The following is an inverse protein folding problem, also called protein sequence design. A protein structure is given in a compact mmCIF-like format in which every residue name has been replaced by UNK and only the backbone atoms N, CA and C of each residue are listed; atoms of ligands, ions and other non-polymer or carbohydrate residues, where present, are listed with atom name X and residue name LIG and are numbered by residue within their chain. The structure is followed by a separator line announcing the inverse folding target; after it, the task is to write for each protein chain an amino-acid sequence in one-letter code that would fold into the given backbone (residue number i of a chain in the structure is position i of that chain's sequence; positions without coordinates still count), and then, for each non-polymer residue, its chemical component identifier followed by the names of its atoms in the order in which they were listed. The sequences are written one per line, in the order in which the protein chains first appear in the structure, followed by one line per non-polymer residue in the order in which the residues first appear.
data_IF_945987034943
#
_entry.id   IF_945987034943
#
_cell.length_a   1.000
_cell.length_b   1.000
_cell.length_c   1.000
_cell.angle_alpha   90.00
_cell.angle_beta   90.00
_cell.angle_gamma   90.00
#
_symmetry.space_group_name_H-M   'P 1'
#
loop_
_entity.id
_entity.type
_entity.pdbx_description
1 polymer ?
#
# COMPACT_ATOMS: atom_id res chain seq x y z
N UNK A 1 12.32 -12.82 1.01
CA UNK A 1 11.58 -12.03 -0.55
C UNK A 1 11.69 -10.88 -0.37
N UNK A 2 12.16 -9.85 -1.25
CA UNK A 2 11.58 -8.46 -1.29
C UNK A 2 11.23 -7.98 -2.74
N UNK A 3 10.27 -7.33 -3.26
CA UNK A 3 10.38 -7.11 -4.44
C UNK A 3 9.35 -5.71 -4.39
N UNK A 4 8.74 -5.47 -5.74
CA UNK A 4 7.53 -4.63 -5.82
C UNK A 4 6.36 -5.49 -6.00
N UNK A 5 4.96 -4.47 -5.54
CA UNK A 5 4.47 -5.48 -4.77
C UNK A 5 3.24 -6.34 -5.67
N UNK A 6 2.90 -7.83 -5.01
CA UNK A 6 2.38 -8.51 -5.48
C UNK A 6 0.88 -8.23 -5.74
N UNK A 7 -0.37 -9.18 -6.69
CA UNK A 7 -1.64 -8.53 -7.25
C UNK A 7 -1.70 -9.76 -5.83
N UNK A 8 -2.66 -9.13 -5.08
CA UNK A 8 -3.18 -10.10 -3.81
C UNK A 8 -3.76 -11.05 -4.25
N UNK A 9 -4.27 -11.52 -5.61
CA UNK A 9 -5.11 -12.77 -5.74
C UNK A 9 -4.05 -13.92 -5.75
N UNK A 10 -2.75 -13.23 -6.12
CA UNK A 10 -1.32 -14.52 -6.30
C UNK A 10 -0.98 -14.44 -5.45
N UNK A 11 -1.05 -13.86 -4.38
CA UNK A 11 0.49 -13.59 -3.55
C UNK A 11 0.13 -15.00 -2.70
N UNK A 12 -0.70 -15.50 -1.69
CA UNK A 12 -0.43 -16.53 -1.10
C UNK A 12 0.08 -17.86 -1.87
N UNK A 13 -0.96 -18.22 -3.15
CA UNK A 13 0.01 -19.18 -4.17
C UNK A 13 1.36 -19.28 -4.16
N UNK A 14 1.61 -18.18 -4.55
CA UNK A 14 3.20 -17.76 -5.09
C UNK A 14 4.03 -18.17 -3.74
N UNK A 15 3.62 -17.59 -2.79
CA UNK A 15 4.47 -17.94 -1.25
C UNK A 15 4.19 -19.32 -0.63
N UNK A 16 3.41 -19.75 -1.11
CA UNK A 16 3.47 -21.73 -1.06
C UNK A 16 3.85 -22.37 -1.69
N UNK A 17 3.85 -21.78 -3.02
CA UNK A 17 4.75 -22.24 -4.26
C UNK A 17 6.07 -22.93 -3.94
N UNK A 18 6.47 -21.63 -3.88
CA UNK A 18 8.33 -20.95 -3.63
C UNK A 18 8.71 -20.98 -2.08
N UNK A 19 7.78 -21.22 -1.24
CA UNK A 19 7.92 -21.95 0.27
C UNK A 19 9.06 -20.49 0.96
N UNK A 20 8.15 -19.05 0.50
CA UNK A 20 8.89 -18.09 1.01
C UNK A 20 7.94 -17.87 2.54
N UNK A 21 9.28 -17.66 3.58
CA UNK A 21 8.53 -17.66 4.79
C UNK A 21 8.20 -15.73 5.15
N UNK A 22 8.64 -14.87 4.61
CA UNK A 22 8.37 -13.60 4.44
C UNK A 22 8.57 -13.14 3.05
N UNK A 23 7.74 -11.87 2.70
CA UNK A 23 7.29 -11.35 1.88
C UNK A 23 7.91 -10.00 1.81
N UNK A 24 8.38 -9.01 1.91
CA UNK A 24 8.84 -7.77 1.89
C UNK A 24 8.10 -7.18 0.24
N UNK A 25 7.12 -5.92 0.60
CA UNK A 25 6.70 -5.29 -0.61
C UNK A 25 6.97 -4.08 -0.60
N UNK A 26 7.37 -3.20 -1.78
CA UNK A 26 8.06 -1.65 -1.73
C UNK A 26 6.92 -1.21 -2.58
N UNK A 27 6.21 0.28 -2.34
CA UNK A 27 5.61 0.60 -3.17
C UNK A 27 6.20 2.48 -3.35
N UNK A 28 6.42 2.60 -4.45
CA UNK A 28 7.07 3.82 -4.79
C UNK A 28 6.92 4.27 -6.11
N UNK A 29 7.07 5.37 -6.27
CA UNK A 29 7.23 5.96 -8.13
C UNK A 29 8.79 6.62 -8.18
N UNK A 30 9.57 6.75 -9.36
CA UNK A 30 10.43 7.30 -9.47
C UNK A 30 10.84 8.52 -9.53
N UNK A 31 9.69 9.34 -9.57
CA UNK A 31 9.75 10.35 -9.12
C UNK A 31 8.88 10.90 -7.49
N UNK A 32 8.57 9.92 -6.83
CA UNK A 32 8.10 9.98 -5.26
C UNK A 32 9.68 10.27 -4.46
N UNK A 33 9.35 11.25 -3.43
CA UNK A 33 10.65 11.56 -2.29
C UNK A 33 9.99 10.70 -1.28
N UNK A 34 9.26 9.94 -1.97
CA UNK A 34 8.45 8.90 -0.58
C UNK A 34 8.33 7.59 -1.34
N UNK A 35 7.93 6.44 0.05
CA UNK A 35 7.83 5.02 -0.52
C UNK A 35 7.43 4.55 0.56
N UNK A 36 6.47 3.82 0.64
CA UNK A 36 5.70 2.76 1.32
C UNK A 36 6.31 1.54 1.44
N UNK A 37 6.15 0.67 2.47
CA UNK A 37 6.39 -1.01 1.96
C UNK A 37 5.90 -1.89 3.65
N UNK A 38 5.11 -3.27 2.75
CA UNK A 38 4.30 -4.29 3.67
C UNK A 38 5.72 -5.05 3.77
N UNK A 39 5.76 -4.74 5.13
CA UNK A 39 7.13 -5.79 5.91
C UNK A 39 6.77 -6.63 6.90
N UNK A 40 5.39 -6.75 7.06
CA UNK A 40 4.53 -7.29 8.08
C UNK A 40 3.78 -8.87 7.79
N UNK A 41 4.40 -8.74 6.60
CA UNK A 41 3.44 -9.83 4.89
C UNK A 41 1.71 -9.68 5.41
N UNK A 42 1.07 -8.76 5.47
CA UNK A 42 0.13 -8.77 5.10
C UNK A 42 -0.73 -8.69 3.70
N UNK A 43 -1.12 -9.47 3.29
CA UNK A 43 -2.16 -9.86 2.27
C UNK A 43 -2.78 -8.28 1.98
N UNK A 44 -2.26 -7.80 1.08
CA UNK A 44 -3.06 -6.54 0.25
C UNK A 44 -2.97 -5.68 0.99
N UNK A 45 -1.89 -5.02 2.00
CA UNK A 45 -1.13 -3.97 2.57
C UNK A 45 -0.42 -3.17 1.87
N UNK A 46 -0.55 -1.97 2.14
CA UNK A 46 1.08 -0.98 1.76
C UNK A 46 1.89 -0.80 2.30
N UNK A 47 1.87 -1.27 3.74
CA UNK A 47 2.60 -1.05 4.93
C UNK A 47 1.71 0.15 5.84
N UNK A 48 2.53 0.06 6.98
CA UNK A 48 1.94 0.90 8.42
C UNK A 48 2.48 2.26 8.33
N UNK A 49 1.72 3.46 8.81
CA UNK A 49 1.82 4.42 8.88
C UNK A 49 1.58 4.84 10.45
N UNK A 50 2.46 5.55 11.24
CA UNK A 50 2.15 5.56 12.69
C UNK A 50 0.98 6.59 12.66
N UNK A 51 -0.34 5.88 13.53
CA UNK A 51 -1.28 6.96 14.06
C UNK A 51 -0.79 7.43 15.17
N UNK A 52 0.09 7.55 15.79
CA UNK A 52 0.73 8.21 17.08
C UNK A 52 1.46 9.10 16.51
N UNK A 53 2.63 8.88 16.32
CA UNK A 53 3.64 9.92 15.13
C UNK A 53 3.06 10.28 13.75
N UNK A 54 1.94 10.92 13.22
CA UNK A 54 1.87 10.99 11.96
C UNK A 54 2.59 11.64 10.85
N UNK A 55 3.17 12.97 12.44
CA UNK A 55 4.49 13.69 11.65
C UNK A 55 5.65 13.41 11.28
N UNK A 56 5.79 12.26 11.93
CA UNK A 56 7.24 11.79 11.40
C UNK A 56 7.57 11.30 10.11
N UNK A 57 6.29 10.83 9.22
CA UNK A 57 6.31 10.37 7.74
C UNK A 57 5.15 10.78 7.34
N UNK A 58 4.85 11.94 6.78
CA UNK A 58 2.97 12.88 6.69
C UNK A 58 2.77 11.81 5.54
N UNK A 59 2.61 10.67 5.21
CA UNK A 59 1.99 10.51 3.81
C UNK A 59 0.91 9.21 4.08
N UNK A 60 -0.32 9.47 3.53
CA UNK A 60 -1.50 8.71 3.38
C UNK A 60 -2.08 8.33 1.99
N UNK A 61 -2.83 7.28 2.39
CA UNK A 61 -3.20 6.54 1.02
C UNK A 61 -4.85 7.41 1.03
N UNK A 62 -4.58 7.49 -0.20
CA UNK A 62 -6.12 8.43 -0.95
C UNK A 62 -6.83 6.86 -2.08
N UNK A 63 -8.40 6.95 -1.52
CA UNK A 63 -9.17 6.49 -2.48
C UNK A 63 -8.96 6.99 -3.88
N UNK A 64 -9.42 5.55 -4.54
CA UNK A 64 -9.40 5.96 -6.43
C UNK A 64 -10.58 4.76 -6.49
N UNK A 65 -11.19 5.87 -7.78
CA UNK A 65 -11.90 5.07 -8.54
C UNK A 65 -11.20 3.42 -9.40
N UNK A 66 -11.72 2.36 -9.18
CA UNK A 66 -10.93 0.93 -9.51
C UNK A 66 -10.91 0.85 -10.81
N UNK A 67 -11.78 1.52 -12.01
CA UNK A 67 -12.49 1.67 -13.14
C UNK A 67 -11.39 2.91 -13.47
N UNK A 68 -11.46 3.97 -13.15
CA UNK A 68 -10.72 5.33 -14.46
C UNK A 68 -9.67 5.26 -13.39
N UNK A 69 -9.00 5.26 -12.28
CA UNK A 69 -7.84 5.23 -11.39
C UNK A 69 -7.50 7.00 -10.81
N UNK A 70 -9.16 7.46 -10.97
CA UNK A 70 -8.87 8.68 -10.89
C UNK A 70 -9.02 9.29 -9.37
N UNK A 71 -9.14 9.84 -8.20
CA UNK A 71 -9.23 10.33 -7.06
C UNK A 71 -9.97 10.54 -6.37
N UNK A 72 -10.98 9.87 -5.62
CA UNK A 72 -12.22 10.44 -5.32
C UNK A 72 -12.09 11.56 -4.44
N UNK A 73 -13.05 12.30 -4.39
CA UNK A 73 -13.29 13.33 -3.58
C UNK A 73 -14.38 13.77 -3.12
N UNK A 74 -14.37 14.42 -2.19
CA UNK A 74 -15.74 14.57 -0.95
C UNK A 74 -16.15 15.67 -1.51
N UNK A 75 -17.43 16.32 -0.88
CA UNK A 75 -18.41 17.29 -1.21
C UNK A 75 -17.93 18.77 -1.72
N UNK A 76 -16.41 18.99 -0.70
CA UNK A 76 -15.68 20.24 -0.84
C UNK A 76 -14.27 20.18 -1.90
N UNK A 77 -14.11 19.03 -2.85
CA UNK A 77 -13.64 18.38 -3.76
C UNK A 77 -12.09 18.51 -3.42
N UNK A 78 -12.08 17.82 -2.04
CA UNK A 78 -10.75 17.33 -1.24
C UNK A 78 -11.19 15.67 -1.55
N UNK A 79 -9.66 15.18 -1.31
CA UNK A 79 -9.58 14.07 -1.39
C UNK A 79 -9.87 12.92 -0.27
N UNK A 80 -10.54 11.94 -0.69
CA UNK A 80 -10.80 10.85 0.39
C UNK A 80 -9.86 10.19 1.11
N UNK A 81 -9.27 10.24 1.97
CA UNK A 81 -8.50 8.99 2.88
C UNK A 81 -8.66 7.68 2.61
N UNK A 82 -7.54 6.44 2.38
CA UNK A 82 -8.44 5.33 2.45
C UNK A 82 -8.30 5.24 4.44
N UNK A 83 -9.37 4.12 4.80
CA UNK A 83 -9.19 3.24 6.05
C UNK A 83 -8.09 2.74 6.23
N UNK A 84 -7.50 2.26 7.67
CA UNK A 84 -6.80 1.14 8.31
C UNK A 84 -7.54 0.05 7.81
N UNK A 85 -7.12 -1.11 7.07
CA UNK A 85 -6.97 -2.28 6.56
C UNK A 85 -6.90 -3.14 7.55
#
# INVERSE_FOLDING_TARGET
AVGNGLRAAIWEDFTKRFGIRQIGEFYGATECNCSIANLDGKVGACGFNSRILPNVYPIRLMKVNEDTMELIRDSRGLCVPCRPG
#
